data_IF_331190734846
#
_entry.id   IF_331190734846
#
_cell.length_a   1.000
_cell.length_b   1.000
_cell.length_c   1.000
_cell.angle_alpha   90.00
_cell.angle_beta   90.00
_cell.angle_gamma   90.00
#
_symmetry.space_group_name_H-M   'P 1'
#
loop_
_entity.id
_entity.type
_entity.pdbx_description
1 polymer ?
#
# COMPACT_ATOMS: atom_id res chain seq x y z
N UNK A 1 1.60 -9.75 -27.31
CA UNK A 1 1.88 -9.03 -25.79
C UNK A 1 1.62 -9.15 -25.07
N UNK A 2 2.57 -9.88 -23.73
CA UNK A 2 2.32 -10.21 -22.35
C UNK A 2 1.53 -9.21 -21.31
N UNK A 3 0.12 -9.48 -20.88
CA UNK A 3 -0.27 -8.96 -19.45
C UNK A 3 0.94 -8.39 -18.67
N UNK A 4 1.35 -7.08 -18.02
CA UNK A 4 2.22 -7.36 -17.17
C UNK A 4 1.99 -7.82 -15.66
N UNK A 5 2.46 -8.88 -14.74
CA UNK A 5 1.74 -9.65 -13.92
C UNK A 5 1.56 -8.38 -12.62
N UNK A 6 0.85 -8.43 -12.78
CA UNK A 6 0.13 -7.65 -11.48
C UNK A 6 0.96 -8.64 -9.83
N UNK A 7 1.56 -7.36 -9.33
CA UNK A 7 2.20 -7.90 -8.09
C UNK A 7 2.51 -7.13 -6.69
N UNK A 8 2.48 -7.83 -6.21
CA UNK A 8 1.96 -7.51 -4.44
C UNK A 8 3.10 -8.07 -3.47
N UNK A 9 3.71 -7.63 -2.89
CA UNK A 9 4.50 -8.35 -1.58
C UNK A 9 3.90 -7.81 -0.31
N UNK A 10 3.74 -9.00 -0.07
CA UNK A 10 2.70 -9.87 1.59
C UNK A 10 4.22 -9.46 2.52
N UNK A 11 4.36 -8.78 3.66
CA UNK A 11 5.03 -8.48 4.67
C UNK A 11 4.21 -9.43 6.10
N UNK A 12 4.39 -10.50 6.31
CA UNK A 12 3.53 -11.46 7.57
C UNK A 12 4.56 -11.12 9.31
N UNK A 13 4.38 -10.73 9.92
CA UNK A 13 5.14 -10.66 10.82
C UNK A 13 4.09 -11.04 12.22
N UNK A 14 4.89 -11.98 12.81
CA UNK A 14 4.60 -12.90 13.76
C UNK A 14 6.29 -12.39 15.56
N UNK A 15 5.59 -12.55 16.48
CA UNK A 15 6.68 -12.84 17.50
C UNK A 15 6.76 -14.19 17.94
N UNK A 16 7.85 -14.24 18.52
CA UNK A 16 7.90 -15.29 19.41
C UNK A 16 7.23 -16.33 20.30
N UNK A 17 6.09 -15.34 20.69
CA UNK A 17 5.23 -15.89 21.42
C UNK A 17 3.77 -16.17 20.83
N UNK A 18 4.30 -16.26 19.10
CA UNK A 18 2.94 -16.86 18.43
C UNK A 18 2.18 -15.29 18.05
N UNK A 19 2.27 -14.13 18.60
CA UNK A 19 1.37 -13.06 18.43
C UNK A 19 1.78 -12.62 17.17
N UNK A 20 0.25 -13.01 15.83
CA UNK A 20 0.27 -12.25 14.96
C UNK A 20 0.28 -10.84 14.74
N UNK A 21 0.86 -9.77 14.12
CA UNK A 21 0.85 -8.83 13.90
C UNK A 21 -0.02 -8.05 12.56
N UNK A 22 -0.54 -6.82 12.47
CA UNK A 22 -1.57 -6.82 11.07
C UNK A 22 -0.63 -6.79 9.93
N UNK A 23 -1.37 -7.37 9.13
CA UNK A 23 -0.42 -7.70 7.48
C UNK A 23 -0.44 -6.63 7.03
N UNK A 24 0.90 -6.58 6.61
CA UNK A 24 1.57 -5.37 5.81
C UNK A 24 1.41 -5.27 4.19
N UNK A 25 0.82 -5.23 3.10
CA UNK A 25 0.72 -5.20 1.79
C UNK A 25 1.43 -3.95 1.22
N UNK A 26 2.25 -4.33 -0.07
CA UNK A 26 2.94 -3.19 -0.68
C UNK A 26 2.51 -3.56 -2.10
N UNK A 27 1.72 -2.63 -2.99
CA UNK A 27 1.76 -2.45 -4.31
C UNK A 27 2.21 -2.33 -4.98
N UNK A 28 2.53 -1.66 -6.39
CA UNK A 28 3.21 -1.42 -7.23
C UNK A 28 2.08 -0.08 -7.66
N UNK A 29 3.02 0.94 -7.51
CA UNK A 29 2.24 2.10 -8.06
C UNK A 29 2.59 3.34 -8.64
N UNK A 30 2.28 4.11 -9.82
CA UNK A 30 3.27 4.94 -10.39
C UNK A 30 3.24 6.33 -9.49
N UNK A 31 4.37 7.01 -9.25
CA UNK A 31 4.35 8.06 -8.42
C UNK A 31 3.64 9.18 -9.29
N UNK A 32 2.59 10.42 -8.29
CA UNK A 32 2.85 11.67 -9.33
C UNK A 32 3.68 12.13 -9.83
N UNK A 33 3.77 13.07 -11.12
CA UNK A 33 4.31 14.19 -12.09
C UNK A 33 4.51 15.77 -11.19
N UNK A 34 3.55 15.54 -9.94
CA UNK A 34 3.27 17.00 -9.34
C UNK A 34 4.15 16.76 -7.69
N UNK A 35 5.37 17.22 -7.66
CA UNK A 35 5.70 16.63 -6.63
C UNK A 35 5.22 17.25 -5.12
N UNK A 36 4.16 18.65 -5.07
CA UNK A 36 3.53 18.31 -3.70
C UNK A 36 2.50 17.31 -3.57
N UNK A 37 1.98 16.94 -4.23
CA UNK A 37 0.91 15.84 -4.64
C UNK A 37 1.90 14.41 -4.46
N UNK A 38 3.03 14.50 -4.76
CA UNK A 38 3.88 12.95 -3.76
C UNK A 38 4.32 13.09 -2.96
N UNK A 39 4.46 14.46 -1.91
CA UNK A 39 4.74 14.57 -0.76
C UNK A 39 3.26 13.92 0.11
N UNK A 40 2.09 14.90 -0.25
CA UNK A 40 1.10 14.79 0.24
C UNK A 40 0.51 12.80 0.48
N UNK A 41 0.54 12.33 -0.73
CA UNK A 41 0.52 10.86 -1.22
C UNK A 41 1.08 10.48 -0.03
N UNK A 42 2.53 10.50 0.00
CA UNK A 42 3.38 9.42 1.05
C UNK A 42 2.94 9.67 2.55
N UNK A 43 2.85 10.90 2.82
CA UNK A 43 2.58 11.05 4.26
C UNK A 43 1.12 11.20 4.86
N UNK A 44 0.12 11.08 4.05
CA UNK A 44 -1.08 10.91 4.29
C UNK A 44 -1.89 9.51 3.77
N UNK A 45 -1.30 9.31 2.41
CA UNK A 45 -2.19 8.54 1.70
C UNK A 45 -1.28 7.04 1.54
N UNK A 46 -0.40 6.73 2.46
CA UNK A 46 0.36 5.50 2.28
C UNK A 46 1.14 5.53 0.65
N UNK A 47 1.68 6.22 -0.11
CA UNK A 47 1.94 6.34 -1.65
C UNK A 47 0.60 5.97 -2.69
N UNK A 48 -0.53 6.28 -2.03
CA UNK A 48 -1.69 6.26 -3.42
C UNK A 48 -1.92 7.68 -3.67
N UNK A 49 -2.62 7.95 -4.61
CA UNK A 49 -3.52 8.94 -4.88
C UNK A 49 -4.90 8.94 -4.69
N UNK A 50 -5.40 10.44 -4.52
CA UNK A 50 -6.64 10.40 -3.65
C UNK A 50 -7.65 9.38 -3.97
N UNK A 51 -8.03 9.31 -5.45
CA UNK A 51 -9.06 8.25 -6.02
C UNK A 51 -8.82 6.67 -5.53
N UNK A 52 -7.69 6.51 -5.56
CA UNK A 52 -7.33 4.83 -4.96
C UNK A 52 -7.55 5.01 -3.58
N UNK A 53 -6.94 5.88 -2.69
CA UNK A 53 -7.19 6.14 -1.32
C UNK A 53 -8.64 6.22 -0.83
N UNK A 54 -9.61 6.46 -1.39
CA UNK A 54 -10.60 6.24 -0.90
C UNK A 54 -11.65 4.91 -1.00
N UNK A 55 -10.28 4.06 -1.46
CA UNK A 55 -10.90 2.65 -1.99
C UNK A 55 -9.99 1.70 -0.68
N UNK A 56 -8.73 1.93 -0.60
CA UNK A 56 -7.94 1.60 0.47
C UNK A 56 -8.12 1.83 1.31
N UNK A 57 -8.36 2.68 2.18
CA UNK A 57 -8.65 3.23 3.37
C UNK A 57 -9.68 2.33 4.15
N UNK A 58 -10.89 2.46 3.34
CA UNK A 58 -11.68 1.47 4.07
C UNK A 58 -11.33 -0.13 4.00
N UNK A 59 -10.56 -0.29 2.92
CA UNK A 59 -10.25 -2.18 3.29
C UNK A 59 -9.10 -2.39 4.60
N UNK A 60 -8.41 -1.11 4.47
CA UNK A 60 -7.23 -1.65 5.57
C UNK A 60 -8.20 -1.72 7.57
N UNK A 61 -9.59 -0.65 6.84
CA UNK A 61 -10.44 -0.21 8.38
C UNK A 61 -10.96 -1.46 8.36
N UNK A 62 -11.59 -2.40 7.46
CA UNK A 62 -12.58 -3.62 7.33
C UNK A 62 -11.80 -4.95 7.25
N UNK A 63 -10.27 -4.72 7.22
CA UNK A 63 -9.44 -6.07 7.25
C UNK A 63 -8.34 -6.05 8.70
N UNK A 64 -8.17 -4.90 9.18
CA UNK A 64 -7.43 -4.46 10.31
C UNK A 64 -5.73 -4.87 9.50
N UNK A 65 -5.51 -4.33 8.41
CA UNK A 65 -4.50 -4.62 7.54
C UNK A 65 -3.49 -3.17 7.30
N UNK A 66 -2.46 -2.94 6.77
CA UNK A 66 -2.20 -2.01 6.19
C UNK A 66 -1.82 -2.28 5.15
N UNK A 67 -1.99 -1.36 3.86
CA UNK A 67 -1.72 -1.73 2.17
C UNK A 67 -0.81 -0.10 2.18
N UNK A 68 -0.02 -0.03 1.35
CA UNK A 68 1.13 1.05 0.91
C UNK A 68 1.05 0.62 -0.92
N UNK A 69 1.70 1.46 -1.05
CA UNK A 69 1.54 1.85 -2.76
C UNK A 69 3.17 2.53 -2.88
N UNK A 70 3.80 1.50 -3.61
CA UNK A 70 5.64 1.68 -3.89
C UNK A 70 5.78 1.91 -5.44
N UNK A 71 6.26 2.74 -5.77
CA UNK A 71 6.68 2.97 -7.21
C UNK A 71 7.63 1.86 -7.68
N UNK A 72 8.83 1.46 -6.84
CA UNK A 72 10.18 1.13 -6.71
C UNK A 72 9.57 -0.48 -6.40
N UNK A 73 8.28 -0.91 -6.41
CA UNK A 73 7.94 -1.99 -5.82
C UNK A 73 7.98 -3.22 -7.10
#
# INVERSE_FOLDING_TARGET
>A
AGKTKDRTTAMVMADSTGKKYPLFLVLKTKASKVKAVVQENLTQRHGFGKTVWKEVEPLQEKFGCRIYGNPTA
#
